data_IF_703620460664
#
_entry.id   IF_703620460664
#
_cell.length_a   1.000
_cell.length_b   1.000
_cell.length_c   1.000
_cell.angle_alpha   90.00
_cell.angle_beta   90.00
_cell.angle_gamma   90.00
#
_symmetry.space_group_name_H-M   'P 1'
#
loop_
_entity.id
_entity.type
_entity.pdbx_description
1 polymer ?
#
# COMPACT_ATOMS: atom_id res chain seq x y z
N UNK A 1 -2.76 5.27 -16.19
CA UNK A 1 -4.00 5.78 -16.90
C UNK A 1 -3.22 6.99 -17.82
N UNK A 2 -4.47 7.21 -18.77
CA UNK A 2 -3.68 8.30 -19.69
C UNK A 2 -3.35 9.56 -18.97
N UNK A 3 -3.58 9.86 -17.70
CA UNK A 3 -3.44 10.67 -17.21
C UNK A 3 -2.03 10.79 -16.49
N UNK A 4 -1.79 9.56 -16.67
CA UNK A 4 -0.43 8.85 -15.91
C UNK A 4 -0.14 10.16 -14.78
N UNK A 5 -0.47 10.72 -13.61
CA UNK A 5 -0.39 11.70 -13.02
C UNK A 5 0.84 10.54 -11.56
N UNK A 6 2.05 11.25 -11.85
CA UNK A 6 3.01 10.62 -11.16
C UNK A 6 3.29 11.03 -10.26
N UNK A 7 3.45 10.85 -8.33
CA UNK A 7 3.64 11.86 -7.59
C UNK A 7 5.24 10.90 -7.26
N UNK A 8 6.16 12.02 -7.48
CA UNK A 8 7.34 11.22 -6.96
C UNK A 8 8.36 11.84 -5.78
N UNK A 9 8.30 11.21 -4.83
CA UNK A 9 8.97 11.73 -3.74
C UNK A 9 8.25 12.71 -2.89
N UNK A 10 7.07 12.96 -2.96
CA UNK A 10 6.26 13.67 -2.22
C UNK A 10 5.57 13.35 -0.77
N UNK A 11 5.63 14.14 0.15
CA UNK A 11 5.79 14.05 1.34
C UNK A 11 4.13 14.08 1.85
N UNK A 12 3.56 12.91 2.24
CA UNK A 12 1.79 12.78 2.69
C UNK A 12 1.54 12.27 3.98
N UNK A 13 2.91 12.35 4.80
CA UNK A 13 2.59 12.00 6.19
C UNK A 13 1.07 12.77 6.70
N UNK A 14 0.59 11.97 7.07
CA UNK A 14 -0.64 12.39 8.57
C UNK A 14 -1.26 13.54 7.68
N UNK A 15 -1.44 12.78 5.79
CA UNK A 15 -1.92 13.95 5.11
C UNK A 15 -3.74 12.88 5.37
N UNK A 16 -4.56 13.79 5.17
CA UNK A 16 -6.07 13.35 5.05
C UNK A 16 -6.78 13.30 3.34
N UNK A 17 -6.41 11.92 3.34
CA UNK A 17 -6.48 11.34 1.40
C UNK A 17 -7.78 10.47 1.81
N UNK A 18 -8.87 10.51 2.32
CA UNK A 18 -9.86 10.03 1.96
C UNK A 18 -10.49 9.69 1.04
N UNK A 19 -11.08 8.44 0.05
CA UNK A 19 -11.56 7.95 -0.99
C UNK A 19 -10.86 8.68 -2.49
N UNK A 20 -9.25 8.82 -2.23
CA UNK A 20 -8.90 9.56 -3.17
C UNK A 20 -8.58 8.27 -4.04
N UNK A 21 -8.57 8.20 -5.54
CA UNK A 21 -8.37 7.40 -6.76
C UNK A 21 -6.93 7.76 -7.05
N UNK A 22 -6.19 6.38 -6.34
CA UNK A 22 -4.49 5.97 -7.34
C UNK A 22 -5.23 5.27 -8.05
N UNK A 23 -5.84 4.50 -8.87
CA UNK A 23 -5.97 3.65 -9.53
C UNK A 23 -5.19 3.73 -10.93
N UNK A 24 -3.81 2.54 -10.95
CA UNK A 24 -3.32 2.74 -11.98
C UNK A 24 -2.12 3.71 -12.10
N UNK A 25 -1.74 4.70 -10.84
CA UNK A 25 -0.84 5.10 -11.25
C UNK A 25 0.61 4.49 -10.55
N UNK A 26 1.62 5.50 -10.81
CA UNK A 26 2.77 5.21 -10.50
C UNK A 26 3.24 6.21 -9.49
N UNK A 27 3.24 5.59 -8.20
CA UNK A 27 4.09 6.24 -7.39
C UNK A 27 4.96 6.36 -6.61
N UNK A 28 6.20 6.77 -6.77
CA UNK A 28 7.99 6.62 -6.30
C UNK A 28 8.05 7.75 -5.81
N UNK A 29 8.66 7.06 -4.06
CA UNK A 29 9.18 7.15 -3.31
C UNK A 29 8.03 8.20 -1.83
N UNK A 30 6.92 8.15 -2.21
CA UNK A 30 5.76 8.57 -1.72
C UNK A 30 5.25 8.21 -0.17
N UNK A 31 5.70 9.23 0.61
CA UNK A 31 5.67 8.92 2.33
C UNK A 31 4.14 8.96 2.41
N UNK A 32 3.22 7.92 2.93
CA UNK A 32 1.91 8.24 3.36
C UNK A 32 1.91 7.75 5.03
N UNK A 33 3.10 7.61 5.18
CA UNK A 33 3.08 7.60 7.08
C UNK A 33 1.77 7.80 7.36
N UNK A 34 1.22 7.28 8.74
CA UNK A 34 -0.23 8.09 9.39
C UNK A 34 -0.86 8.62 8.79
N UNK A 35 -0.89 8.58 7.30
CA UNK A 35 -2.46 8.76 6.58
C UNK A 35 -3.48 8.64 6.83
N UNK A 36 -4.25 9.12 6.34
CA UNK A 36 -5.69 8.96 6.57
C UNK A 36 -6.22 8.08 4.86
N UNK A 37 -5.74 7.37 4.32
CA UNK A 37 -6.23 6.63 3.30
C UNK A 37 -7.60 5.80 3.40
N UNK A 38 -8.59 6.01 4.18
CA UNK A 38 -10.06 5.41 4.17
C UNK A 38 -10.49 5.24 2.70
N UNK A 39 -10.69 4.24 2.25
CA UNK A 39 -11.15 3.99 0.92
C UNK A 39 -10.63 4.30 -0.07
N UNK A 40 -8.98 4.45 -0.07
CA UNK A 40 -8.63 5.01 -1.49
C UNK A 40 -8.54 3.81 -2.42
N UNK A 41 -8.71 3.85 -3.71
CA UNK A 41 -8.30 3.27 -4.41
C UNK A 41 -7.11 3.38 -5.25
N UNK A 42 -6.35 1.82 -4.61
CA UNK A 42 -4.78 1.94 -5.43
C UNK A 42 -5.00 0.61 -6.30
N UNK A 43 -5.86 0.19 -6.86
CA UNK A 43 -5.97 -1.16 -7.97
C UNK A 43 -5.09 -0.66 -8.91
N UNK A 44 -4.48 -1.57 -9.17
CA UNK A 44 -3.64 -1.53 -10.17
C UNK A 44 -2.71 -0.67 -10.11
N UNK A 45 -2.28 0.12 -9.17
CA UNK A 45 -1.31 1.02 -8.80
C UNK A 45 0.40 0.36 -8.64
N UNK A 46 1.18 1.21 -8.89
CA UNK A 46 3.02 0.37 -8.47
C UNK A 46 3.40 1.47 -7.38
N UNK A 47 3.73 0.96 -6.27
CA UNK A 47 4.29 1.63 -5.03
C UNK A 47 5.69 1.56 -5.19
N UNK A 48 6.68 2.23 -5.66
CA UNK A 48 8.10 2.09 -5.92
C UNK A 48 8.65 2.51 -4.62
N UNK A 49 9.31 2.22 -3.55
CA UNK A 49 9.83 3.12 -2.38
C UNK A 49 8.79 4.03 -1.35
N UNK A 50 7.42 3.53 -1.76
CA UNK A 50 6.28 4.07 -1.13
C UNK A 50 6.77 3.65 0.51
N UNK A 51 6.06 4.90 1.77
CA UNK A 51 5.81 4.32 2.81
C UNK A 51 4.33 4.37 2.69
N UNK A 52 3.43 3.02 3.65
CA UNK A 52 2.07 3.49 4.26
C UNK A 52 2.24 2.83 5.68
N UNK A 53 3.36 2.83 6.16
CA UNK A 53 3.38 2.53 7.89
C UNK A 53 2.36 3.37 8.49
N UNK A 54 1.74 2.71 9.81
CA UNK A 54 0.59 3.41 10.47
C UNK A 54 -0.51 4.38 9.75
N UNK A 55 -0.71 3.97 8.12
CA UNK A 55 -1.76 4.36 7.70
C UNK A 55 -2.80 4.21 7.69
N UNK A 56 -4.24 4.49 7.56
CA UNK A 56 -5.25 4.13 7.80
C UNK A 56 -5.96 3.51 6.85
N UNK A 57 -5.71 2.04 5.99
CA UNK A 57 -6.33 1.56 5.31
C UNK A 57 -7.36 0.66 4.84
N UNK A 58 -8.36 1.57 6.24
CA UNK A 58 -9.68 0.92 6.11
C UNK A 58 -10.67 1.10 4.75
N UNK A 59 -11.11 -0.09 4.12
CA UNK A 59 -11.89 -0.15 3.04
C UNK A 59 -10.94 0.28 2.13
N UNK A 60 -9.55 0.52 1.94
CA UNK A 60 -9.04 0.82 0.72
C UNK A 60 -8.67 -0.55 -0.15
N UNK A 61 -8.33 -0.17 -1.23
CA UNK A 61 -8.48 -1.19 -2.41
C UNK A 61 -7.02 -1.35 -3.13
N UNK A 62 -6.34 -2.47 -2.85
CA UNK A 62 -4.94 -2.82 -3.26
C UNK A 62 -5.22 -4.20 -4.37
N UNK A 63 -6.35 -4.30 -4.93
CA UNK A 63 -6.16 -5.39 -5.35
C UNK A 63 -5.12 -5.81 -7.34
N UNK A 64 -4.80 -6.13 -7.55
CA UNK A 64 -3.70 -6.55 -8.55
C UNK A 64 -2.48 -4.84 -8.89
N UNK A 65 -2.07 -4.50 -7.60
CA UNK A 65 -1.52 -3.24 -7.43
C UNK A 65 0.04 -4.02 -6.67
N UNK A 66 0.97 -3.47 -7.21
CA UNK A 66 2.53 -4.01 -6.80
C UNK A 66 2.85 -2.91 -5.64
N UNK A 67 2.96 -3.64 -4.51
CA UNK A 67 3.30 -3.52 -3.25
C UNK A 67 5.09 -3.87 -3.10
N UNK A 68 5.40 -4.56 -3.62
CA UNK A 68 6.95 -5.07 -3.45
C UNK A 68 8.03 -4.31 -2.94
N UNK A 69 7.96 -2.97 -3.60
CA UNK A 69 8.99 -2.36 -3.29
C UNK A 69 8.09 -1.26 -1.99
N UNK A 70 7.00 -1.56 -1.16
CA UNK A 70 6.22 -0.26 -0.20
C UNK A 70 6.63 -1.08 1.23
N UNK A 71 6.77 -0.09 2.12
CA UNK A 71 7.12 -0.56 3.15
C UNK A 71 5.29 -0.44 4.03
N UNK A 72 4.64 -1.50 3.84
CA UNK A 72 3.40 -2.04 4.63
C UNK A 72 3.37 -1.93 5.57
N UNK A 73 4.37 -1.96 6.66
CA UNK A 73 4.21 -1.67 8.25
C UNK A 73 3.38 -3.12 8.69
N UNK A 74 2.87 -3.05 10.05
CA UNK A 74 2.18 -3.95 10.37
C UNK A 74 0.54 -3.78 9.73
N UNK A 75 0.85 -4.90 8.42
CA UNK A 75 -0.31 -4.97 7.76
C UNK A 75 -1.25 -6.14 8.48
N UNK A 76 -2.59 -6.02 8.67
CA UNK A 76 -3.09 -6.74 9.19
C UNK A 76 -4.03 -7.73 7.68
N UNK A 77 -4.33 -9.05 8.38
CA UNK A 77 -4.73 -9.63 7.06
C UNK A 77 -6.17 -9.93 6.98
N UNK A 78 -6.83 -9.34 8.36
CA UNK A 78 -8.35 -9.34 8.00
C UNK A 78 -9.28 -9.07 7.12
N UNK A 79 -8.44 -7.86 6.35
CA UNK A 79 -9.07 -7.63 4.70
C UNK A 79 -8.16 -8.28 3.54
N UNK A 80 -7.68 -9.14 3.43
CA UNK A 80 -7.22 -9.72 2.66
C UNK A 80 -7.56 -9.85 1.16
N UNK A 81 -9.06 -9.74 1.28
CA UNK A 81 -9.48 -9.62 -0.47
C UNK A 81 -9.36 -8.80 -0.99
N UNK A 82 -8.85 -7.71 -0.20
CA UNK A 82 -8.73 -6.10 -0.75
C UNK A 82 -7.17 -5.68 -1.64
N UNK A 83 -6.34 -7.01 -1.66
CA UNK A 83 -5.39 -7.20 -1.81
C UNK A 83 -5.30 -8.56 -3.20
N UNK A 84 -6.66 -9.09 -3.51
CA UNK A 84 -6.23 -9.83 -4.28
C UNK A 84 -5.36 -9.78 -5.71
N UNK A 85 -4.59 -10.20 -6.10
CA UNK A 85 -3.69 -10.51 -7.00
C UNK A 85 -2.47 -9.14 -7.01
N UNK A 86 -2.37 -8.29 -5.67
CA UNK A 86 -1.36 -7.56 -5.46
C UNK A 86 -0.33 -8.51 -5.37
N UNK A 87 0.50 -7.79 -5.83
CA UNK A 87 2.55 -8.26 -5.86
C UNK A 87 3.11 -7.66 -4.69
N UNK A 88 3.45 -8.87 -3.86
CA UNK A 88 4.57 -8.59 -2.74
C UNK A 88 5.99 -9.01 -2.85
N UNK A 89 6.56 -9.09 -2.09
CA UNK A 89 7.89 -9.50 -2.00
C UNK A 89 8.47 -10.61 -1.37
N UNK A 90 8.74 -11.69 -1.14
CA UNK A 90 9.21 -13.12 -0.33
C UNK A 90 9.38 -12.48 1.36
N UNK A 91 10.23 -11.25 1.17
CA UNK A 91 10.46 -10.43 2.69
C UNK A 91 9.29 -10.06 3.13
N UNK A 92 8.38 -9.51 2.51
CA UNK A 92 6.99 -8.82 2.74
C UNK A 92 6.03 -9.99 3.09
N UNK A 93 6.47 -11.12 2.95
CA UNK A 93 5.51 -12.47 3.12
C UNK A 93 5.95 -12.70 4.48
N UNK A 94 7.57 -12.87 4.59
CA UNK A 94 7.50 -13.68 5.52
C UNK A 94 7.38 -12.63 6.71
N UNK A 95 7.42 -11.02 6.62
CA UNK A 95 7.21 -10.11 7.75
C UNK A 95 5.68 -10.78 8.06
N UNK A 96 4.48 -10.56 7.13
CA UNK A 96 3.19 -11.04 7.29
C UNK A 96 3.17 -12.18 8.06
N UNK A 97 3.71 -12.83 7.83
CA UNK A 97 3.86 -14.14 8.55
C UNK A 97 4.09 -14.40 9.69
N UNK A 98 4.93 -13.64 10.42
CA UNK A 98 5.93 -13.38 11.23
C UNK A 98 5.00 -12.84 12.20
N UNK A 99 4.29 -11.72 11.30
CA UNK A 99 3.02 -11.14 12.48
C UNK A 99 1.89 -11.83 13.25
N UNK A 100 2.14 -12.49 12.15
CA UNK A 100 0.62 -14.03 12.77
C UNK A 100 1.28 -15.39 13.93
N UNK A 101 2.39 -15.01 14.47
CA UNK A 101 3.14 -16.15 14.90
C UNK A 101 3.90 -17.35 14.94
N UNK A 102 4.18 -16.58 13.01
CA UNK A 102 4.33 -18.47 12.24
C UNK A 102 6.08 -18.00 12.46
N UNK A 103 6.42 -18.94 12.02
CA UNK A 103 8.17 -18.56 11.79
C UNK A 103 8.67 -19.17 10.51
N UNK A 104 9.24 -17.97 9.74
CA UNK A 104 9.26 -18.52 8.76
C UNK A 104 10.64 -19.32 8.37
N UNK A 105 11.31 -20.28 8.29
CA UNK A 105 12.55 -20.97 8.28
C UNK A 105 13.06 -20.78 7.12
#
# INVERSE_FOLDING_TARGET
>A
GALGLSFSRSLLRDARLRRISFRRHHLEGVDFSGADLVGCDFREAVLTECSLRGANLTDARFEDADLREADLGALKLADASRFRGAAISRRQAAELLSGLGLKVM
#
